data_IF_827400301503
#
_entry.id   IF_827400301503
#
_cell.length_a   1.000
_cell.length_b   1.000
_cell.length_c   1.000
_cell.angle_alpha   90.00
_cell.angle_beta   90.00
_cell.angle_gamma   90.00
#
_symmetry.space_group_name_H-M   'P 1'
#
loop_
_entity.id
_entity.type
_entity.pdbx_description
1 polymer ?
#
# COMPACT_ATOMS: atom_id res chain seq x y z
N UNK A 1 -3.37 14.69 12.08
CA UNK A 1 -2.98 15.42 11.69
C UNK A 1 -2.41 16.31 13.08
N UNK A 2 -3.37 16.41 14.23
CA UNK A 2 -2.54 17.52 15.21
C UNK A 2 -1.36 16.86 16.05
N UNK A 3 -1.36 15.32 16.13
CA UNK A 3 0.11 14.72 16.33
C UNK A 3 0.90 15.29 15.52
N UNK A 4 0.67 15.14 14.59
CA UNK A 4 2.12 15.74 13.30
C UNK A 4 3.26 17.16 13.78
N UNK A 5 1.48 18.23 13.63
CA UNK A 5 1.41 19.39 13.95
C UNK A 5 2.23 19.52 15.06
N UNK A 6 1.93 19.17 16.60
CA UNK A 6 2.85 18.98 17.92
C UNK A 6 3.98 18.77 17.64
N UNK A 7 4.24 17.30 17.08
CA UNK A 7 5.44 16.61 17.54
C UNK A 7 6.83 17.51 16.36
N UNK A 8 5.77 18.07 15.47
CA UNK A 8 7.12 19.16 14.27
C UNK A 8 7.55 20.91 14.86
N UNK A 9 6.21 20.99 16.20
CA UNK A 9 6.72 22.15 17.02
C UNK A 9 7.56 21.68 18.23
N UNK A 10 7.83 20.44 18.19
CA UNK A 10 8.91 20.15 19.08
C UNK A 10 10.38 20.22 18.81
N UNK A 11 9.85 18.89 17.66
CA UNK A 11 11.14 18.83 17.03
C UNK A 11 12.37 19.65 16.20
N UNK A 12 11.36 20.52 15.43
CA UNK A 12 12.26 21.86 14.39
C UNK A 12 12.84 22.87 15.49
N UNK A 13 12.13 23.44 16.71
CA UNK A 13 12.65 24.11 17.67
C UNK A 13 14.46 22.96 18.35
N UNK A 14 14.06 22.12 18.67
CA UNK A 14 14.90 21.60 19.36
C UNK A 14 15.89 20.97 18.72
N UNK A 15 15.70 20.63 17.42
CA UNK A 15 17.01 20.38 16.32
C UNK A 15 17.00 21.26 15.19
N UNK A 16 17.28 22.54 15.33
CA UNK A 16 17.87 23.53 13.88
C UNK A 16 18.54 23.37 13.63
N UNK A 17 19.38 22.39 13.57
CA UNK A 17 20.84 21.95 12.51
C UNK A 17 20.17 20.29 12.14
N UNK A 18 19.26 19.53 12.08
CA UNK A 18 19.21 18.68 11.73
C UNK A 18 18.34 19.06 10.15
N UNK A 19 18.51 18.27 8.84
CA UNK A 19 18.20 18.58 7.66
C UNK A 19 16.11 18.31 7.92
N UNK A 20 15.50 19.63 7.76
CA UNK A 20 14.04 19.04 7.64
C UNK A 20 13.57 17.76 7.05
N UNK A 21 14.27 16.93 6.14
CA UNK A 21 14.09 15.54 5.57
C UNK A 21 13.77 14.19 6.26
N UNK A 22 14.85 14.75 7.67
CA UNK A 22 14.94 13.46 8.77
C UNK A 22 13.89 13.77 9.79
N UNK A 23 13.87 14.75 9.65
CA UNK A 23 12.62 15.88 11.58
C UNK A 23 11.56 14.96 10.86
N UNK A 24 10.82 14.99 9.15
CA UNK A 24 9.89 15.11 8.75
C UNK A 24 9.41 12.97 8.57
N UNK A 25 10.82 12.30 8.84
CA UNK A 25 10.46 11.18 8.97
C UNK A 25 9.99 10.87 10.70
N UNK A 26 10.95 11.26 11.57
CA UNK A 26 10.57 11.26 12.78
C UNK A 26 8.64 11.30 13.16
N UNK A 27 8.48 12.82 12.35
CA UNK A 27 7.11 13.21 12.75
C UNK A 27 6.38 12.62 12.25
N UNK A 28 6.51 11.56 11.26
CA UNK A 28 5.69 10.57 10.42
C UNK A 28 5.63 9.36 11.08
N UNK A 29 6.98 8.92 11.70
CA UNK A 29 6.83 7.81 12.87
C UNK A 29 6.04 7.66 14.19
N UNK A 30 6.54 9.08 14.91
CA UNK A 30 5.63 9.43 16.04
C UNK A 30 4.23 9.85 15.69
N UNK A 31 3.77 9.76 14.51
CA UNK A 31 2.44 9.68 14.40
C UNK A 31 1.71 9.10 13.95
N UNK A 32 2.32 7.66 13.10
CA UNK A 32 2.21 6.50 13.01
C UNK A 32 1.57 6.02 14.48
N UNK A 33 2.80 5.69 15.07
CA UNK A 33 2.96 5.08 16.50
C UNK A 33 1.45 5.33 17.50
N UNK A 34 1.44 6.87 17.46
CA UNK A 34 0.20 7.47 18.38
C UNK A 34 -0.95 6.96 17.37
N UNK A 35 -1.46 7.32 16.34
CA UNK A 35 -2.72 6.64 15.47
C UNK A 35 -2.92 5.21 16.10
N UNK A 36 -1.74 4.13 16.15
CA UNK A 36 -1.56 2.75 16.10
C UNK A 36 -2.34 2.63 17.86
N UNK A 37 -1.48 3.83 18.48
CA UNK A 37 -1.98 3.70 20.44
C UNK A 37 -3.41 3.62 20.54
N UNK A 38 -3.81 4.91 20.03
CA UNK A 38 -5.24 5.82 19.83
C UNK A 38 -6.43 4.71 19.69
N UNK A 39 -5.98 4.01 18.12
CA UNK A 39 -6.56 2.83 17.76
C UNK A 39 -7.07 1.79 18.44
N UNK A 40 -5.91 1.14 19.23
CA UNK A 40 -6.41 0.17 19.97
C UNK A 40 -6.73 0.27 21.72
N UNK A 41 -6.52 1.89 21.94
CA UNK A 41 -7.57 2.68 23.06
C UNK A 41 -8.90 2.72 23.25
N UNK A 42 -8.97 3.00 21.71
CA UNK A 42 -10.54 3.42 21.49
C UNK A 42 -11.13 2.14 21.96
N UNK A 43 -12.37 1.78 22.32
CA UNK A 43 -13.63 0.80 22.22
C UNK A 43 -13.87 0.10 21.36
N UNK A 44 -13.83 -1.12 21.07
CA UNK A 44 -14.14 -1.57 19.66
C UNK A 44 -15.90 -1.28 19.70
N UNK A 45 -16.82 -1.18 18.10
CA UNK A 45 -17.86 -0.94 17.96
C UNK A 45 -18.30 -2.34 18.11
N UNK A 46 -20.05 -1.90 18.75
CA UNK A 46 -20.85 -2.90 18.43
C UNK A 46 -20.69 -3.93 17.48
N UNK A 47 -20.90 -5.23 17.75
CA UNK A 47 -20.77 -6.23 16.79
C UNK A 47 -21.92 -6.42 15.63
N UNK A 48 -23.08 -6.17 16.13
CA UNK A 48 -24.61 -6.33 15.70
C UNK A 48 -23.69 -4.94 14.29
N UNK A 49 -23.35 -3.74 14.89
CA UNK A 49 -23.01 -2.33 13.68
C UNK A 49 -22.40 -3.16 12.60
N UNK A 50 -21.25 -4.02 12.88
CA UNK A 50 -19.61 -4.89 12.16
C UNK A 50 -20.94 -5.41 11.55
N UNK A 51 -21.87 -6.18 11.78
CA UNK A 51 -22.51 -7.33 10.92
C UNK A 51 -23.39 -6.59 10.05
N UNK A 52 -24.04 -5.37 10.42
CA UNK A 52 -24.33 -4.80 9.69
C UNK A 52 -23.95 -4.21 8.09
N UNK A 53 -22.76 -3.23 8.52
CA UNK A 53 -22.08 -3.45 7.82
C UNK A 53 -21.20 -3.77 6.90
N UNK A 54 -20.88 -5.16 7.19
CA UNK A 54 -19.63 -6.21 6.33
C UNK A 54 -21.03 -6.83 5.50
N UNK A 55 -22.60 -7.31 5.77
CA UNK A 55 -23.73 -7.22 5.45
C UNK A 55 -24.00 -6.55 3.73
N UNK A 56 -23.67 -5.12 4.13
CA UNK A 56 -23.88 -3.80 3.21
C UNK A 56 -22.90 -3.51 2.43
N UNK A 57 -21.44 -3.63 2.57
CA UNK A 57 -20.38 -3.18 1.50
C UNK A 57 -19.64 -4.44 1.03
N UNK A 58 -20.00 -5.75 1.66
CA UNK A 58 -19.31 -6.81 1.63
C UNK A 58 -17.88 -6.55 1.26
N UNK A 59 -16.78 -5.95 2.43
CA UNK A 59 -15.32 -5.86 2.68
C UNK A 59 -14.74 -6.64 2.26
N UNK A 60 -13.68 -6.31 1.82
CA UNK A 60 -12.37 -7.15 1.48
C UNK A 60 -11.64 -7.14 2.67
N UNK A 61 -10.75 -8.10 3.00
CA UNK A 61 -9.38 -7.82 4.21
C UNK A 61 -9.99 -8.09 5.84
N UNK A 62 -9.22 -7.50 6.52
CA UNK A 62 -9.28 -8.56 7.80
C UNK A 62 -10.68 -8.45 8.18
N UNK A 63 -11.79 -8.37 8.40
CA UNK A 63 -13.06 -8.43 9.22
C UNK A 63 -13.52 -9.70 9.66
N UNK A 64 -13.43 -9.63 10.88
CA UNK A 64 -14.31 -10.21 11.71
C UNK A 64 -15.79 -10.02 11.97
N UNK A 65 -16.49 -11.92 11.29
CA UNK A 65 -17.37 -12.38 11.50
C UNK A 65 -17.88 -13.20 10.38
N UNK A 66 -19.21 -13.30 9.30
CA UNK A 66 -19.17 -14.51 8.78
C UNK A 66 -18.33 -14.38 7.65
N UNK A 67 -17.93 -15.96 6.56
CA UNK A 67 -16.98 -16.02 5.70
C UNK A 67 -15.46 -15.27 5.71
N UNK A 68 -15.14 -14.58 7.25
CA UNK A 68 -14.22 -14.14 7.23
C UNK A 68 -12.62 -14.94 5.92
N UNK A 69 -12.47 -16.07 6.46
CA UNK A 69 -11.39 -16.78 5.24
C UNK A 69 -11.57 -16.67 3.94
N UNK A 70 -12.38 -16.37 3.77
CA UNK A 70 -12.93 -16.29 1.83
C UNK A 70 -12.39 -14.96 1.53
N UNK A 71 -12.78 -14.32 2.26
CA UNK A 71 -12.63 -12.66 2.10
C UNK A 71 -11.13 -11.98 2.21
N UNK A 72 -10.36 -13.38 3.31
CA UNK A 72 -9.20 -12.92 3.61
C UNK A 72 -8.29 -13.48 2.38
N UNK A 73 -9.06 -14.31 1.71
CA UNK A 73 -8.06 -14.82 0.44
C UNK A 73 -8.00 -14.01 -0.67
N UNK A 74 -9.39 -13.65 -0.72
CA UNK A 74 -9.73 -12.70 -1.64
C UNK A 74 -8.63 -11.59 -1.47
N UNK A 75 -8.53 -10.77 -0.65
CA UNK A 75 -7.88 -9.66 -0.13
C UNK A 75 -6.25 -10.38 -0.53
N UNK A 76 -5.68 -11.27 -0.25
CA UNK A 76 -4.35 -11.60 -0.54
C UNK A 76 -4.13 -11.86 -2.42
N UNK A 77 -5.38 -12.25 -2.94
CA UNK A 77 -5.73 -12.40 -3.94
C UNK A 77 -5.54 -11.22 -4.68
N UNK A 78 -6.06 -10.05 -4.54
CA UNK A 78 -6.03 -9.02 -4.67
C UNK A 78 -4.75 -7.93 -4.93
N UNK A 79 -4.05 -7.77 -3.24
CA UNK A 79 -3.30 -7.88 -3.30
C UNK A 79 -1.66 -8.00 -4.16
N UNK A 80 -1.91 -9.46 -4.09
CA UNK A 80 -0.75 -10.27 -5.39
C UNK A 80 -1.16 -9.93 -6.50
N UNK A 81 -2.11 -9.43 -7.09
CA UNK A 81 -3.04 -8.89 -8.31
C UNK A 81 -1.97 -7.45 -8.57
N UNK A 82 -2.15 -6.90 -7.48
CA UNK A 82 -2.11 -5.22 -7.32
C UNK A 82 -0.35 -5.29 -7.38
N UNK A 83 0.46 -6.02 -6.55
CA UNK A 83 2.12 -5.85 -6.64
C UNK A 83 2.35 -6.69 -8.11
N UNK A 84 1.50 -7.43 -8.66
CA UNK A 84 2.35 -7.83 -9.89
C UNK A 84 2.23 -6.85 -11.27
N UNK A 85 0.75 -5.70 -10.91
CA UNK A 85 0.32 -4.96 -11.74
C UNK A 85 1.66 -3.99 -11.79
N UNK A 86 1.70 -3.73 -10.35
CA UNK A 86 2.64 -2.39 -9.99
C UNK A 86 4.19 -2.36 -10.31
N UNK A 87 4.19 -4.04 -10.11
CA UNK A 87 5.90 -4.76 -10.89
C UNK A 87 5.88 -4.30 -12.05
N UNK A 88 5.08 -4.95 -12.38
CA UNK A 88 5.22 -4.96 -14.52
C UNK A 88 4.67 -3.57 -14.91
N UNK A 89 3.69 -2.57 -14.03
CA UNK A 89 4.76 -1.19 -15.13
C UNK A 89 5.70 -0.69 -14.52
N UNK A 90 6.31 -0.52 -13.24
CA UNK A 90 7.84 -0.36 -13.53
C UNK A 90 8.42 -0.92 -14.25
N UNK A 91 8.65 -2.14 -14.61
CA UNK A 91 9.09 -2.52 -15.44
C UNK A 91 9.14 -2.07 -16.93
N UNK A 92 7.83 -1.24 -17.45
CA UNK A 92 7.92 -0.68 -18.23
C UNK A 92 8.14 0.74 -18.81
N UNK A 93 7.80 1.39 -17.42
CA UNK A 93 8.78 2.50 -17.11
C UNK A 93 10.32 2.91 -16.99
N UNK A 94 10.65 2.00 -16.90
CA UNK A 94 12.03 1.64 -16.50
C UNK A 94 12.85 1.14 -18.19
N UNK A 95 11.75 0.77 -19.00
CA UNK A 95 12.19 0.11 -20.46
C UNK A 95 12.22 1.20 -21.00
N UNK A 96 11.30 2.46 -21.10
CA UNK A 96 11.39 3.70 -21.96
C UNK A 96 12.50 4.40 -21.49
N UNK A 97 12.38 4.58 -20.30
CA UNK A 97 13.71 4.88 -19.46
C UNK A 97 15.36 4.67 -19.70
N UNK A 98 15.51 3.19 -19.88
CA UNK A 98 16.50 2.81 -20.49
C UNK A 98 16.73 2.74 -21.90
N UNK A 99 15.97 3.13 -23.09
CA UNK A 99 15.70 2.80 -24.12
C UNK A 99 15.99 4.67 -24.41
N UNK A 100 15.68 5.74 -23.46
CA UNK A 100 15.96 6.81 -23.74
C UNK A 100 17.66 7.41 -23.57
N UNK A 101 17.90 6.59 -22.12
CA UNK A 101 19.72 6.59 -21.85
C UNK A 101 20.29 5.63 -23.15
N UNK A 102 20.32 5.11 -23.91
CA UNK A 102 20.87 4.52 -25.23
C UNK A 102 21.22 2.98 -24.58
N UNK A 103 20.73 3.01 -23.50
CA UNK A 103 20.78 1.63 -22.92
C UNK A 103 19.61 0.58 -23.15
N UNK A 104 20.12 0.21 -24.98
CA UNK A 104 19.16 -0.64 -25.12
C UNK A 104 19.22 -1.95 -24.97
N UNK A 105 20.57 -2.95 -24.33
CA UNK A 105 20.03 -4.51 -23.76
C UNK A 105 19.49 -4.07 -22.38
N UNK A 106 19.36 -3.16 -21.59
CA UNK A 106 18.86 -2.81 -20.00
C UNK A 106 17.15 -3.23 -20.66
N UNK A 107 16.68 -1.81 -21.61
CA UNK A 107 15.51 -1.50 -22.31
C UNK A 107 14.69 -2.45 -22.80
N UNK A 108 15.65 -3.59 -23.45
CA UNK A 108 14.71 -4.74 -23.97
C UNK A 108 14.58 -5.98 -22.80
N UNK A 109 15.36 -5.88 -21.81
CA UNK A 109 15.11 -6.59 -20.40
C UNK A 109 14.48 -6.45 -19.69
N UNK A 110 13.52 -4.93 -19.71
CA UNK A 110 12.95 -4.79 -18.52
C UNK A 110 11.58 -4.60 -19.60
N UNK A 111 11.91 -4.29 -20.98
CA UNK A 111 10.52 -4.48 -21.93
C UNK A 111 9.70 -6.17 -21.89
N UNK A 112 10.50 -7.19 -21.80
CA UNK A 112 9.75 -8.25 -21.52
C UNK A 112 9.37 -8.43 -20.49
N UNK A 113 10.01 -8.04 -19.43
CA UNK A 113 9.69 -8.41 -18.03
C UNK A 113 8.37 -7.91 -17.96
N UNK A 114 8.05 -6.44 -18.69
CA UNK A 114 6.78 -5.49 -18.61
C UNK A 114 5.42 -6.65 -19.27
N UNK A 115 6.20 -7.11 -20.59
CA UNK A 115 5.08 -7.90 -21.41
C UNK A 115 4.72 -9.55 -20.71
N UNK A 116 5.70 -10.05 -20.03
CA UNK A 116 5.89 -11.25 -19.16
C UNK A 116 4.88 -11.35 -18.00
N UNK A 117 5.13 -9.88 -17.30
CA UNK A 117 3.96 -9.88 -16.02
C UNK A 117 2.92 -9.29 -16.62
N UNK A 118 2.66 -8.44 -17.60
CA UNK A 118 1.25 -7.83 -17.98
C UNK A 118 0.77 -9.04 -18.61
N UNK A 119 1.39 -10.71 -19.31
CA UNK A 119 0.76 -11.40 -19.63
C UNK A 119 -0.24 -11.98 -17.85
N UNK A 120 1.07 -12.60 -17.31
CA UNK A 120 0.43 -13.03 -16.30
C UNK A 120 -0.84 -12.41 -15.43
N UNK A 121 -0.40 -10.70 -15.25
CA UNK A 121 -1.32 -10.20 -14.43
C UNK A 121 -2.99 -10.59 -15.25
N UNK A 122 -2.91 -10.03 -16.45
CA UNK A 122 -4.14 -9.88 -17.44
C UNK A 122 -4.75 -12.25 -17.22
N UNK A 123 -4.06 -12.62 -17.34
CA UNK A 123 -4.61 -14.02 -16.97
C UNK A 123 -5.06 -14.20 -15.65
N UNK A 124 -4.10 -13.67 -14.75
CA UNK A 124 -5.22 -14.16 -13.44
C UNK A 124 -6.14 -13.44 -13.07
N UNK A 125 -6.17 -12.21 -13.44
CA UNK A 125 -7.44 -11.14 -13.23
C UNK A 125 -8.33 -11.86 -14.67
N UNK A 126 -8.36 -11.81 -15.52
CA UNK A 126 -9.45 -12.05 -16.64
C UNK A 126 -9.83 -13.36 -17.40
N UNK A 127 -8.70 -14.43 -16.98
CA UNK A 127 -8.54 -15.59 -17.88
C UNK A 127 -9.61 -16.68 -16.90
N UNK A 128 -10.07 -16.66 -15.88
CA UNK A 128 -10.73 -17.10 -15.24
C UNK A 128 -12.61 -16.97 -16.07
N UNK A 129 -12.33 -17.92 -17.46
CA UNK A 129 -13.67 -18.98 -17.94
C UNK A 129 -13.54 -19.68 -17.51
#
# INVERSE_FOLDING_TARGET
MITALILSMILYPSYPNVRSEYLLFWVAIGSVAVSILVTFLTPPVPQNTLDDFIKRVDPIGFWKGEDNKKRLEDFYKKIFLWLLGTVALFFGMFSLGYFFLLQSWQGFFCLFGFVFLGILYWKKEFGRI
#
